data_IF_230196243651
#
_entry.id   IF_230196243651
#
_cell.length_a   1.000
_cell.length_b   1.000
_cell.length_c   1.000
_cell.angle_alpha   90.00
_cell.angle_beta   90.00
_cell.angle_gamma   90.00
#
_symmetry.space_group_name_H-M   'P 1'
#
loop_
_entity.id
_entity.type
_entity.pdbx_description
1 polymer ?
#
# COMPACT_ATOMS: atom_id res chain seq x y z
N UNK A 1 -32.10 -13.90 -4.79
CA UNK A 1 -32.84 -12.82 -3.41
C UNK A 1 -31.43 -12.02 -3.93
N UNK A 2 -31.75 -10.64 -3.58
CA UNK A 2 -30.67 -9.32 -3.68
C UNK A 2 -29.52 -10.08 -3.17
N UNK A 3 -28.23 -10.18 -3.26
CA UNK A 3 -27.21 -9.97 -2.08
C UNK A 3 -27.36 -8.76 -1.14
N UNK A 4 -26.69 -8.64 -0.63
CA UNK A 4 -26.00 -7.29 0.23
C UNK A 4 -24.94 -7.78 0.98
N UNK A 5 -24.08 -6.37 1.45
CA UNK A 5 -22.58 -6.74 1.69
C UNK A 5 -23.17 -5.37 2.81
N UNK A 6 -22.38 -5.82 3.47
CA UNK A 6 -21.81 -5.01 5.10
C UNK A 6 -20.74 -4.02 4.68
N UNK A 7 -20.60 -3.13 4.51
CA UNK A 7 -19.94 -1.91 4.51
C UNK A 7 -19.03 -1.35 5.75
N UNK A 8 -17.83 -1.24 5.74
CA UNK A 8 -16.60 -1.31 6.82
C UNK A 8 -17.23 -0.11 8.04
N UNK A 9 -18.28 1.16 7.92
CA UNK A 9 -19.21 1.38 8.51
C UNK A 9 -20.25 1.33 8.97
N UNK A 10 -20.98 -0.16 9.03
CA UNK A 10 -21.98 -0.95 8.98
C UNK A 10 -22.85 -0.99 7.76
N UNK A 11 -22.78 0.29 7.20
CA UNK A 11 -23.72 0.03 6.30
C UNK A 11 -24.37 -0.57 5.18
N UNK A 12 -25.74 -1.04 4.99
CA UNK A 12 -25.95 -2.02 4.23
C UNK A 12 -26.07 -1.75 3.03
N UNK A 13 -25.69 -2.56 2.24
CA UNK A 13 -25.84 -2.45 0.38
C UNK A 13 -25.93 -3.43 -0.72
N UNK A 14 -26.49 -3.17 -1.36
CA UNK A 14 -27.17 -3.78 -2.04
C UNK A 14 -25.86 -4.44 -3.23
N UNK A 15 -25.28 -5.74 -3.68
CA UNK A 15 -24.17 -6.34 -4.11
C UNK A 15 -24.38 -5.95 -5.58
N UNK A 16 -23.56 -5.60 -6.05
CA UNK A 16 -23.31 -4.55 -7.84
C UNK A 16 -21.97 -5.53 -8.40
N UNK A 17 -22.75 -6.74 -8.98
CA UNK A 17 -21.51 -7.06 -10.40
C UNK A 17 -20.92 -6.40 -11.24
N UNK A 18 -21.92 -5.31 -11.63
CA UNK A 18 -21.23 -4.11 -12.37
C UNK A 18 -19.48 -3.53 -11.72
N UNK A 19 -19.77 -3.09 -10.61
CA UNK A 19 -18.56 -2.39 -9.71
C UNK A 19 -17.34 -3.68 -9.48
N UNK A 20 -17.77 -4.95 -9.31
CA UNK A 20 -17.01 -6.02 -9.16
C UNK A 20 -15.94 -6.44 -10.50
N UNK A 21 -16.75 -6.14 -11.55
CA UNK A 21 -16.67 -6.30 -13.62
C UNK A 21 -15.32 -5.64 -13.48
N UNK A 22 -15.92 -4.18 -12.86
CA UNK A 22 -14.94 -2.86 -13.59
C UNK A 22 -13.91 -3.08 -12.28
N UNK A 23 -13.52 -3.20 -11.41
CA UNK A 23 -12.37 -3.46 -10.60
C UNK A 23 -11.20 -4.42 -11.75
N UNK A 24 -11.94 -5.54 -11.61
CA UNK A 24 -11.38 -6.69 -11.97
C UNK A 24 -10.52 -6.14 -13.58
N UNK A 25 -11.57 -5.40 -14.09
CA UNK A 25 -11.03 -4.62 -15.61
C UNK A 25 -9.94 -3.73 -15.21
N UNK A 26 -9.93 -3.24 -14.07
CA UNK A 26 -9.11 -2.27 -13.89
C UNK A 26 -7.79 -2.32 -13.46
N UNK A 27 -7.83 -3.99 -12.47
CA UNK A 27 -6.56 -4.43 -12.08
C UNK A 27 -6.16 -5.60 -12.87
N UNK A 28 -6.82 -6.13 -13.82
CA UNK A 28 -5.97 -6.98 -14.98
C UNK A 28 -5.62 -5.96 -16.37
N UNK A 29 -5.54 -4.50 -16.38
CA UNK A 29 -5.01 -4.15 -16.91
C UNK A 29 -3.83 -4.11 -17.00
N UNK A 30 -2.96 -4.30 -18.53
CA UNK A 30 -1.68 -4.36 -19.03
C UNK A 30 -1.12 -5.93 -18.83
N UNK A 31 -2.03 -6.56 -18.69
CA UNK A 31 -1.86 -8.27 -18.59
C UNK A 31 -3.11 -8.86 -19.64
N UNK A 32 -2.50 -9.83 -20.48
CA UNK A 32 -3.14 -10.78 -21.16
C UNK A 32 -4.38 -11.59 -20.73
N UNK A 33 -4.71 -11.30 -20.02
CA UNK A 33 -5.45 -12.29 -18.65
C UNK A 33 -7.25 -11.82 -19.46
N UNK A 34 -8.27 -13.04 -19.08
CA UNK A 34 -9.99 -12.28 -19.00
C UNK A 34 -10.25 -12.44 -18.03
N UNK A 35 -10.35 -10.88 -17.95
CA UNK A 35 -10.76 -10.21 -16.36
C UNK A 35 -12.52 -10.93 -15.93
N UNK A 36 -13.17 -11.50 -16.72
CA UNK A 36 -14.82 -12.47 -16.40
C UNK A 36 -13.70 -13.35 -16.06
N UNK A 37 -12.70 -14.31 -15.40
CA UNK A 37 -12.72 -15.07 -15.33
C UNK A 37 -12.52 -15.76 -13.82
N UNK A 38 -12.51 -14.47 -13.05
CA UNK A 38 -12.65 -14.79 -11.59
C UNK A 38 -14.08 -14.48 -11.38
N UNK A 39 -15.35 -14.26 -12.39
CA UNK A 39 -16.89 -13.97 -12.10
C UNK A 39 -17.09 -15.63 -11.85
N UNK A 40 -16.71 -16.33 -12.58
CA UNK A 40 -17.18 -18.05 -13.14
C UNK A 40 -17.66 -18.80 -12.27
N UNK A 41 -17.00 -18.60 -10.80
CA UNK A 41 -17.31 -19.22 -9.75
C UNK A 41 -17.51 -18.38 -8.83
N UNK A 42 -18.27 -17.24 -8.79
CA UNK A 42 -18.58 -15.92 -7.81
C UNK A 42 -19.34 -16.81 -6.73
N UNK A 43 -20.11 -17.20 -7.11
CA UNK A 43 -21.47 -17.81 -6.28
C UNK A 43 -20.67 -19.04 -4.95
N UNK A 44 -19.29 -19.42 -5.35
CA UNK A 44 -18.80 -19.91 -4.17
C UNK A 44 -18.25 -19.65 -2.93
N UNK A 45 -18.09 -18.39 -3.21
CA UNK A 45 -17.07 -16.94 -2.34
C UNK A 45 -18.10 -16.13 -1.93
N UNK A 46 -18.95 -15.76 -2.53
CA UNK A 46 -20.27 -14.94 -2.16
C UNK A 46 -21.27 -15.24 -1.62
N UNK A 47 -21.39 -14.56 0.01
CA UNK A 47 -22.60 -14.41 0.83
C UNK A 47 -23.03 -13.78 0.78
N UNK A 48 -24.32 -13.99 1.28
CA UNK A 48 -25.39 -12.61 1.69
C UNK A 48 -24.85 -12.14 2.95
N UNK A 49 -24.89 -11.04 3.65
CA UNK A 49 -23.96 -9.99 4.83
C UNK A 49 -23.07 -10.16 4.94
N UNK A 50 -22.01 -10.88 4.21
CA UNK A 50 -20.53 -9.99 3.84
C UNK A 50 -19.87 -9.45 3.96
N UNK A 51 -18.97 -9.16 4.28
CA UNK A 51 -17.95 -7.65 4.97
C UNK A 51 -17.14 -7.71 3.56
N UNK A 52 -17.75 -5.68 3.03
CA UNK A 52 -17.11 -5.50 2.06
C UNK A 52 -15.01 -6.05 1.77
N UNK A 53 -14.67 -6.72 3.20
CA UNK A 53 -13.54 -6.46 3.35
C UNK A 53 -13.17 -8.14 3.17
N UNK A 54 -14.33 -8.90 3.57
CA UNK A 54 -13.93 -10.63 3.58
C UNK A 54 -13.97 -10.75 1.50
N UNK A 55 -15.32 -10.11 1.70
CA UNK A 55 -14.80 -9.83 -0.48
C UNK A 55 -13.99 -9.92 -0.70
N UNK A 56 -13.39 -8.86 -0.79
CA UNK A 56 -11.78 -8.34 -0.99
C UNK A 56 -11.11 -9.81 -0.69
N UNK A 57 -10.96 -10.16 0.22
CA UNK A 57 -9.67 -11.35 0.66
C UNK A 57 -10.28 -12.61 -0.28
N UNK A 58 -11.74 -12.83 -0.54
CA UNK A 58 -12.12 -13.88 -1.12
C UNK A 58 -11.54 -13.90 -2.46
N UNK A 59 -12.07 -12.81 -3.00
CA UNK A 59 -11.97 -12.09 -4.52
C UNK A 59 -9.79 -12.19 -5.06
N UNK A 60 -9.44 -11.95 -3.71
CA UNK A 60 -7.73 -12.13 -3.96
C UNK A 60 -7.39 -13.38 -3.83
N UNK A 61 -7.87 -13.78 -3.13
CA UNK A 61 -7.70 -16.05 -2.77
C UNK A 61 -8.10 -16.06 -4.64
N UNK A 62 -8.85 -16.23 -4.51
CA UNK A 62 -10.07 -16.84 -6.18
C UNK A 62 -9.32 -16.29 -7.10
N UNK A 63 -8.50 -15.28 -7.20
CA UNK A 63 -7.75 -14.65 -8.22
C UNK A 63 -6.33 -15.37 -7.98
N UNK A 64 -5.71 -15.71 -7.13
CA UNK A 64 -4.41 -16.20 -6.97
C UNK A 64 -4.37 -17.81 -7.27
N UNK A 65 -5.78 -17.81 -7.07
CA UNK A 65 -5.76 -19.49 -7.55
C UNK A 65 -5.66 -19.68 -9.05
N UNK A 66 -6.13 -19.02 -9.60
CA UNK A 66 -6.11 -19.09 -11.21
C UNK A 66 -4.67 -19.12 -11.66
N UNK A 67 -3.77 -18.68 -10.97
CA UNK A 67 -2.23 -18.90 -11.31
C UNK A 67 -2.06 -20.01 -11.91
N UNK A 68 -1.55 -20.34 -13.28
CA UNK A 68 -0.71 -21.12 -13.89
C UNK A 68 0.44 -21.28 -14.48
N UNK A 69 0.74 -22.13 -15.08
CA UNK A 69 1.86 -21.85 -16.30
C UNK A 69 1.73 -20.98 -17.19
N UNK A 70 0.54 -20.92 -17.36
CA UNK A 70 -0.19 -20.40 -19.04
C UNK A 70 -0.88 -19.04 -18.65
N UNK A 71 -0.77 -18.44 -17.68
CA UNK A 71 -1.65 -17.15 -17.06
C UNK A 71 -0.42 -17.03 -15.09
N UNK A 72 0.26 -16.85 -15.59
CA UNK A 72 0.92 -16.23 -14.18
C UNK A 72 0.57 -15.10 -13.81
N UNK A 73 0.54 -14.37 -14.74
CA UNK A 73 0.03 -12.83 -14.64
C UNK A 73 -0.81 -12.82 -12.80
N UNK A 74 -1.83 -13.89 -13.08
CA UNK A 74 -2.60 -13.97 -11.86
C UNK A 74 -2.22 -13.68 -10.45
N UNK A 75 -0.85 -14.11 -10.20
CA UNK A 75 -0.47 -13.30 -8.66
C UNK A 75 -0.26 -12.07 -8.99
N UNK A 76 0.07 -11.39 -10.02
CA UNK A 76 0.17 -10.11 -10.11
C UNK A 76 -1.23 -8.94 -9.73
N UNK A 77 -2.31 -9.58 -10.48
CA UNK A 77 -3.80 -9.10 -10.19
C UNK A 77 -3.95 -9.44 -8.79
N UNK A 78 -3.56 -10.30 -7.73
CA UNK A 78 -3.68 -10.46 -6.74
C UNK A 78 -3.10 -9.84 -5.69
N UNK A 79 -1.95 -9.43 -6.10
CA UNK A 79 -1.22 -8.07 -5.18
C UNK A 79 -2.07 -6.79 -5.57
N UNK A 80 -2.31 -6.58 -7.15
CA UNK A 80 -2.98 -5.06 -7.04
C UNK A 80 -4.07 -5.40 -6.20
N UNK A 81 -4.93 -6.47 -6.07
CA UNK A 81 -6.60 -6.23 -5.27
C UNK A 81 -5.55 -6.25 -3.50
N UNK A 82 -4.80 -6.62 -3.61
CA UNK A 82 -4.06 -6.84 -1.97
C UNK A 82 -3.83 -5.07 -1.41
N UNK A 83 -2.87 -4.40 -2.59
CA UNK A 83 -2.79 -3.23 -2.21
C UNK A 83 -3.89 -2.00 -2.19
N UNK A 84 -5.15 -2.49 -3.48
CA UNK A 84 -6.46 -2.10 -3.16
C UNK A 84 -7.02 -2.07 -1.69
N UNK A 85 -6.69 -3.52 -1.11
CA UNK A 85 -7.33 -3.42 0.04
C UNK A 85 -6.63 -2.71 0.97
N UNK A 86 -5.00 -2.37 1.08
CA UNK A 86 -4.59 -2.13 2.00
C UNK A 86 -4.77 -0.03 2.04
N UNK A 87 -4.86 0.40 0.73
CA UNK A 87 -5.64 1.60 0.69
C UNK A 87 -7.00 2.21 1.45
N UNK A 88 -8.03 0.93 1.32
CA UNK A 88 -8.53 1.34 2.25
C UNK A 88 -8.96 1.42 3.75
N UNK A 89 -7.97 0.11 4.04
CA UNK A 89 -7.68 -0.26 5.34
C UNK A 89 -6.92 1.45 5.91
N UNK A 90 -5.84 1.67 5.44
CA UNK A 90 -4.89 3.01 6.45
C UNK A 90 -5.63 4.22 6.13
N UNK A 91 -6.47 4.04 4.89
CA UNK A 91 -7.51 5.15 5.02
C UNK A 91 -8.82 5.58 6.16
N UNK A 92 -8.52 4.16 6.42
CA UNK A 92 -9.72 4.32 7.70
C UNK A 92 -8.70 4.44 8.54
N UNK A 93 -7.90 3.95 9.03
CA UNK A 93 -6.83 3.82 10.31
C UNK A 93 -6.68 5.37 10.38
N UNK A 94 -6.33 5.81 9.34
CA UNK A 94 -5.81 7.80 9.40
C UNK A 94 -7.14 8.33 9.43
N UNK A 95 -8.28 8.18 9.41
CA UNK A 95 -9.24 8.55 9.67
C UNK A 95 -9.54 9.96 7.91
N UNK A 96 -9.30 9.38 6.92
CA UNK A 96 -8.89 10.05 5.85
C UNK A 96 -10.34 10.38 5.08
N UNK A 97 -10.81 11.45 4.50
CA UNK A 97 -11.91 11.82 4.15
C UNK A 97 -11.82 10.93 2.74
N UNK A 98 -13.27 10.47 2.68
CA UNK A 98 -13.95 9.53 1.50
C UNK A 98 -13.64 9.79 -0.08
N UNK A 99 -12.98 9.43 -0.87
CA UNK A 99 -12.53 9.66 -2.21
C UNK A 99 -11.09 10.86 -2.03
N UNK A 100 -10.67 10.79 -1.36
CA UNK A 100 -9.54 11.42 -1.74
C UNK A 100 -8.27 10.44 -1.90
N UNK A 101 -7.01 10.85 -2.30
CA UNK A 101 -5.82 10.06 -2.68
C UNK A 101 -5.17 9.42 -1.57
N UNK A 102 -4.74 8.27 -1.63
CA UNK A 102 -4.43 7.22 -0.59
C UNK A 102 -3.09 7.81 0.39
N UNK A 103 -2.72 8.74 -0.37
CA UNK A 103 -0.85 9.79 0.09
C UNK A 103 -1.67 11.05 0.36
N UNK A 104 -1.26 11.15 1.51
CA UNK A 104 -1.16 12.64 1.79
C UNK A 104 0.15 12.26 3.25
N UNK A 105 1.13 12.66 2.37
CA UNK A 105 2.94 12.26 3.44
C UNK A 105 3.02 13.05 4.55
N UNK A 106 2.33 14.49 4.33
CA UNK A 106 2.86 15.73 4.53
C UNK A 106 2.24 15.64 6.33
N UNK A 107 0.56 15.37 6.12
CA UNK A 107 -0.06 14.78 7.24
C UNK A 107 0.36 13.50 8.24
N UNK A 108 0.67 12.36 7.22
CA UNK A 108 0.97 11.10 7.77
C UNK A 108 2.29 11.11 8.65
N UNK A 109 3.28 12.30 8.08
CA UNK A 109 4.19 12.09 8.83
C UNK A 109 4.36 12.92 10.38
N UNK A 110 3.35 13.62 10.32
CA UNK A 110 2.90 14.81 11.51
C UNK A 110 2.16 13.37 12.12
N UNK A 111 1.08 12.69 11.80
CA UNK A 111 0.85 11.15 12.55
C UNK A 111 1.47 10.57 13.02
N UNK A 112 2.69 10.03 12.13
CA UNK A 112 3.41 8.99 12.69
C UNK A 112 4.47 9.55 13.39
N UNK A 113 5.10 10.95 13.43
CA UNK A 113 6.06 11.49 14.76
C UNK A 113 5.02 11.79 15.88
N UNK A 114 4.29 12.19 15.77
CA UNK A 114 3.13 12.58 17.32
C UNK A 114 2.53 11.50 17.89
N UNK A 115 2.69 10.00 17.07
CA UNK A 115 2.35 8.70 17.78
C UNK A 115 3.61 8.22 18.24
N UNK A 116 4.70 8.57 18.20
CA UNK A 116 5.62 7.80 18.41
C UNK A 116 6.33 6.52 17.20
N UNK A 117 5.23 6.13 16.00
CA UNK A 117 5.68 5.60 15.31
C UNK A 117 6.99 5.70 14.15
N UNK A 118 7.26 6.99 13.88
CA UNK A 118 8.38 7.31 13.18
C UNK A 118 9.24 7.88 14.39
N UNK A 119 10.47 8.81 14.45
CA UNK A 119 11.30 9.45 15.13
C UNK A 119 11.66 10.78 14.30
N UNK A 120 12.17 11.61 15.09
CA UNK A 120 11.74 12.98 14.72
C UNK A 120 12.38 13.50 14.22
N UNK A 121 13.83 12.47 13.81
CA UNK A 121 14.53 13.19 12.56
C UNK A 121 14.48 13.95 11.62
N UNK A 122 13.33 13.23 10.96
CA UNK A 122 13.29 13.90 9.49
C UNK A 122 12.53 15.38 10.12
N UNK A 123 11.25 15.54 10.54
CA UNK A 123 10.67 16.67 10.84
C UNK A 123 11.85 17.82 11.67
N UNK A 124 13.35 16.88 12.35
CA UNK A 124 14.17 18.13 12.70
C UNK A 124 15.17 18.70 11.51
N UNK A 125 15.74 18.15 10.31
CA UNK A 125 16.39 18.20 9.72
C UNK A 125 15.95 18.36 8.19
N UNK A 126 14.93 18.41 8.16
CA UNK A 126 14.04 19.32 6.46
C UNK A 126 13.21 19.99 6.83
N UNK A 127 13.04 21.60 6.00
CA UNK A 127 11.58 22.33 6.44
C UNK A 127 10.47 21.61 6.21
N UNK A 128 9.19 22.45 6.48
CA UNK A 128 8.60 22.31 5.88
C UNK A 128 8.06 21.87 4.43
N UNK A 129 8.55 22.96 3.63
CA UNK A 129 8.66 22.87 1.84
C UNK A 129 9.48 21.81 1.56
N UNK A 130 10.53 21.17 2.18
CA UNK A 130 11.14 20.36 2.00
C UNK A 130 10.50 18.76 1.54
N UNK A 131 9.76 18.91 3.15
CA UNK A 131 8.60 17.92 3.20
C UNK A 131 7.55 17.74 2.12
N UNK A 132 7.15 19.36 2.07
CA UNK A 132 6.07 18.97 0.78
C UNK A 132 6.56 19.15 -0.46
N UNK A 133 8.14 19.45 -0.71
CA UNK A 133 8.25 18.99 -2.43
C UNK A 133 8.82 17.63 -2.26
N UNK A 134 9.21 16.85 -0.91
CA UNK A 134 9.61 15.28 -0.85
C UNK A 134 8.66 14.75 -1.43
N UNK A 135 6.93 15.23 -0.86
CA UNK A 135 5.57 14.21 -0.81
C UNK A 135 4.88 14.63 -2.20
N UNK A 136 5.88 15.61 -3.37
CA UNK A 136 5.20 15.51 -4.37
C UNK A 136 6.37 14.76 -5.49
N UNK A 137 6.81 13.66 -5.09
CA UNK A 137 7.79 12.52 -5.49
C UNK A 137 7.12 11.12 -5.72
N UNK A 138 6.02 11.58 -4.15
CA UNK A 138 5.49 10.00 -4.30
C UNK A 138 4.33 9.67 -5.69
N UNK A 139 4.40 8.54 -6.15
CA UNK A 139 3.94 7.64 -7.52
C UNK A 139 3.64 6.57 -6.95
N UNK A 140 2.02 6.37 -6.71
CA UNK A 140 1.83 5.76 -6.50
C UNK A 140 1.32 4.38 -7.51
N UNK A 141 1.70 4.36 -8.62
CA UNK A 141 1.81 3.36 -9.85
C UNK A 141 2.85 2.46 -9.04
N UNK A 142 4.13 2.59 -8.46
CA UNK A 142 4.44 2.19 -8.16
C UNK A 142 4.38 0.81 -6.78
N UNK A 143 3.37 1.03 -6.41
CA UNK A 143 2.66 0.25 -5.42
C UNK A 143 1.85 -1.19 -6.16
N UNK A 144 1.33 -0.77 -7.54
CA UNK A 144 1.05 -2.08 -8.19
C UNK A 144 1.51 -3.27 -9.01
N UNK A 145 3.21 -3.16 -8.81
CA UNK A 145 3.94 -3.67 -9.38
C UNK A 145 4.36 -5.14 -8.47
N UNK A 146 4.03 -5.45 -7.20
CA UNK A 146 4.23 -6.25 -6.36
C UNK A 146 2.84 -7.39 -7.03
N UNK A 147 3.55 -8.55 -7.22
CA UNK A 147 2.43 -9.99 -7.51
C UNK A 147 2.22 -9.86 -5.59
N UNK A 148 1.40 -11.35 -5.40
CA UNK A 148 0.34 -11.61 -4.24
C UNK A 148 1.75 -11.32 -2.84
N UNK A 149 2.70 -12.41 -2.93
CA UNK A 149 3.90 -12.33 -1.90
C UNK A 149 4.52 -11.68 -2.05
N UNK A 150 4.98 -10.38 -2.68
CA UNK A 150 5.91 -9.51 -2.41
C UNK A 150 4.84 -8.16 -1.65
N UNK A 151 3.46 -8.09 -2.02
CA UNK A 151 2.80 -7.28 -1.36
C UNK A 151 2.09 -7.61 0.19
N UNK A 152 1.88 -9.01 -0.02
CA UNK A 152 2.10 -9.81 1.33
C UNK A 152 2.95 -9.33 2.59
N UNK A 153 4.26 -9.77 1.96
CA UNK A 153 5.92 -9.58 2.82
C UNK A 153 6.06 -7.86 3.54
N UNK A 154 5.17 -6.61 2.52
CA UNK A 154 5.50 -5.35 2.58
C UNK A 154 4.30 -5.66 3.93
N UNK A 155 2.96 -5.90 3.69
CA UNK A 155 2.18 -5.87 5.01
C UNK A 155 2.30 -6.43 6.04
N UNK A 156 3.09 -7.14 5.92
CA UNK A 156 3.23 -8.65 7.32
C UNK A 156 4.63 -8.14 8.12
N UNK A 157 6.00 -7.17 7.57
CA UNK A 157 6.71 -7.56 7.92
C UNK A 157 7.08 -5.64 8.18
N UNK A 158 7.10 -5.27 6.98
CA UNK A 158 8.18 -3.75 7.00
C UNK A 158 7.16 -2.92 7.37
N UNK A 159 5.82 -2.63 6.69
CA UNK A 159 4.92 -1.32 7.13
C UNK A 159 4.50 -1.33 8.58
N UNK A 160 4.71 -0.13 9.07
CA UNK A 160 4.24 0.84 10.65
C UNK A 160 2.99 -0.13 10.78
N UNK A 161 2.57 -0.35 12.32
CA UNK A 161 1.36 0.05 12.35
C UNK A 161 0.98 1.02 13.85
N UNK A 162 0.02 1.11 13.68
CA UNK A 162 -0.47 1.79 15.54
C UNK A 162 -1.63 0.88 16.05
N UNK A 163 -1.05 0.49 16.83
CA UNK A 163 -2.27 -0.12 18.26
C UNK A 163 -2.25 -1.89 17.09
N UNK A 164 -3.35 -2.54 16.02
CA UNK A 164 -3.40 -3.64 15.38
C UNK A 164 -4.00 -3.37 13.83
N UNK A 165 -3.57 -2.15 13.40
CA UNK A 165 -4.02 -1.41 12.79
C UNK A 165 -2.53 -0.98 11.43
N UNK A 166 -2.62 -1.11 10.30
CA UNK A 166 -1.49 -0.73 9.37
C UNK A 166 -2.25 0.77 9.41
N UNK A 167 -1.14 1.49 8.80
CA UNK A 167 -0.89 3.40 8.71
C UNK A 167 -0.04 3.87 8.16
N UNK A 168 0.43 2.83 7.60
CA UNK A 168 1.76 3.27 6.70
C UNK A 168 1.59 2.69 5.65
N UNK A 169 2.02 3.64 4.00
CA UNK A 169 1.59 2.43 2.96
C UNK A 169 3.04 2.56 2.25
N UNK A 170 3.49 1.91 1.15
CA UNK A 170 4.55 1.66 1.09
C UNK A 170 5.50 2.66 0.16
N UNK A 171 4.82 3.56 0.05
CA UNK A 171 5.59 4.93 -0.55
C UNK A 171 5.93 6.06 0.34
N UNK A 172 5.26 5.59 1.61
CA UNK A 172 5.03 6.83 2.74
C UNK A 172 6.53 6.11 3.51
N UNK A 173 6.60 4.76 3.69
CA UNK A 173 8.42 4.01 3.81
C UNK A 173 9.12 4.58 2.76
N UNK A 174 9.45 3.92 1.60
CA UNK A 174 10.15 4.29 0.74
C UNK A 174 10.63 5.89 1.14
N UNK A 175 9.65 7.11 0.97
CA UNK A 175 10.25 8.14 1.37
C UNK A 175 10.62 8.41 1.78
N UNK A 176 10.58 8.22 3.38
CA UNK A 176 10.91 8.20 4.63
C UNK A 176 12.16 7.66 4.95
N UNK A 177 12.29 6.60 4.19
CA UNK A 177 14.29 5.98 4.50
C UNK A 177 14.66 6.70 3.17
N UNK A 178 14.37 7.13 2.35
CA UNK A 178 14.81 8.41 1.37
C UNK A 178 14.70 9.29 1.97
N UNK A 179 14.76 10.35 3.07
CA UNK A 179 14.77 11.11 4.10
C UNK A 179 15.64 11.40 4.70
N UNK A 180 15.99 9.60 5.10
CA UNK A 180 16.81 9.67 6.07
C UNK A 180 18.01 9.10 5.71
N UNK A 181 17.77 8.88 4.32
CA UNK A 181 19.62 8.64 4.12
C UNK A 181 20.17 9.81 3.73
N UNK A 182 19.06 10.67 3.23
CA UNK A 182 19.68 11.57 2.82
C UNK A 182 20.02 12.90 3.91
N UNK A 183 19.27 12.73 4.90
CA UNK A 183 19.70 13.74 5.68
C UNK A 183 20.91 14.44 6.28
N UNK A 184 21.85 14.19 5.91
CA UNK A 184 23.34 14.96 6.16
C UNK A 184 23.75 15.62 4.90
N UNK A 185 23.44 15.60 3.96
CA UNK A 185 24.07 15.95 2.31
C UNK A 185 23.21 17.18 2.56
N UNK A 186 24.11 18.22 1.25
CA UNK A 186 24.27 19.60 1.29
C UNK A 186 22.95 19.97 0.74
N UNK A 187 22.14 20.84 1.26
CA UNK A 187 21.01 21.48 0.90
C UNK A 187 20.51 21.75 -0.19
N UNK A 188 21.84 22.29 -1.26
CA UNK A 188 21.55 22.28 -2.73
C UNK A 188 21.52 21.33 -2.86
N UNK A 189 21.57 20.03 -3.04
CA UNK A 189 21.40 18.93 -3.90
C UNK A 189 20.77 17.90 -2.74
N UNK A 190 20.43 18.17 -1.59
CA UNK A 190 19.38 16.81 -0.96
C UNK A 190 18.42 16.53 -1.65
N UNK A 191 17.53 17.42 -1.76
CA UNK A 191 16.06 17.21 -2.43
C UNK A 191 16.42 16.47 -3.92
N UNK A 192 17.47 16.72 -4.91
CA UNK A 192 17.83 16.10 -5.99
C UNK A 192 18.07 14.37 -5.66
N UNK A 193 19.02 14.52 -4.45
CA UNK A 193 19.54 13.37 -4.40
C UNK A 193 18.00 12.51 -3.48
N UNK A 194 17.10 12.92 -2.62
CA UNK A 194 16.10 12.42 -2.21
C UNK A 194 15.01 11.73 -2.99
N UNK A 195 14.69 12.69 -3.92
CA UNK A 195 14.04 12.31 -5.05
C UNK A 195 14.91 10.46 -6.01
N UNK A 196 16.04 10.69 -6.26
CA UNK A 196 16.42 9.61 -6.85
C UNK A 196 16.73 8.48 -6.02
N UNK A 197 17.46 8.79 -4.70
CA UNK A 197 17.17 7.21 -3.67
C UNK A 197 15.78 6.82 -3.49
N UNK A 198 14.59 7.91 -3.48
CA UNK A 198 13.50 7.35 -3.49
C UNK A 198 12.36 6.62 -4.62
N UNK A 199 13.05 7.06 -5.91
CA UNK A 199 12.70 6.61 -6.98
C UNK A 199 13.71 5.13 -7.40
N UNK A 200 14.63 5.00 -7.24
CA UNK A 200 15.45 3.73 -6.96
C UNK A 200 14.60 2.34 -5.77
N UNK A 201 14.53 3.05 -5.13
CA UNK A 201 13.58 2.03 -3.62
C UNK A 201 12.94 2.06 -3.99
N UNK A 202 11.52 2.68 -4.88
CA UNK A 202 10.39 2.40 -5.15
C UNK A 202 10.18 1.89 -6.38
N UNK A 203 10.92 1.93 -7.66
CA UNK A 203 10.78 1.35 -8.27
C UNK A 203 11.53 -0.27 -8.13
N UNK A 204 12.36 -0.55 -7.28
CA UNK A 204 13.48 -1.71 -6.83
C UNK A 204 14.42 -1.69 -7.68
N UNK A 205 15.13 -1.09 -7.83
CA UNK A 205 16.09 -0.83 -8.48
C UNK A 205 17.07 -0.91 -7.85
N UNK A 206 17.11 -0.82 -6.57
CA UNK A 206 17.71 -0.75 -5.24
C UNK A 206 17.03 -1.90 -3.72
N UNK A 207 17.64 -2.52 -3.31
CA UNK A 207 17.11 -2.98 -2.02
C UNK A 207 18.21 -2.90 -1.10
N UNK A 208 17.45 -2.48 0.28
CA UNK A 208 17.85 -2.36 1.93
C UNK A 208 17.71 -3.71 2.34
N UNK A 209 19.08 -3.59 3.25
CA UNK A 209 19.00 -4.95 4.75
C UNK A 209 17.48 -4.79 4.78
N UNK A 210 16.87 -5.79 5.22
CA UNK A 210 15.96 -5.68 6.12
C UNK A 210 15.50 -5.35 7.30
N UNK A 211 16.91 -4.87 8.27
CA UNK A 211 16.98 -3.80 9.51
C UNK A 211 16.40 -2.48 9.00
N UNK A 212 17.13 -2.10 7.59
CA UNK A 212 17.10 -0.64 7.58
C UNK A 212 15.23 -0.53 6.57
N UNK A 213 14.92 -1.47 6.17
CA UNK A 213 13.78 -1.12 5.50
C UNK A 213 12.30 -1.67 7.21
N UNK A 214 12.93 -1.68 8.00
CA UNK A 214 11.82 -2.29 9.44
C UNK A 214 12.10 -1.32 9.96
N UNK A 215 13.24 -0.49 10.63
CA UNK A 215 13.79 0.25 11.79
C UNK A 215 14.23 1.31 11.56
N UNK A 216 15.13 2.06 10.46
CA UNK A 216 15.59 3.41 9.73
C UNK A 216 14.26 4.45 10.44
N UNK A 217 13.44 4.50 10.32
CA UNK A 217 12.13 5.23 10.36
C UNK A 217 11.87 5.54 11.78
N UNK A 218 11.82 4.52 12.24
CA UNK A 218 11.51 3.92 13.87
C UNK A 218 12.29 4.67 15.18
N UNK A 219 11.55 4.95 16.23
CA UNK A 219 12.32 5.35 17.23
C UNK A 219 13.14 4.06 17.77
N UNK A 220 14.40 4.31 18.38
CA UNK A 220 15.66 3.31 18.54
C UNK A 220 15.11 1.57 17.71
N UNK A 221 15.07 1.86 16.50
CA UNK A 221 15.26 0.75 15.56
C UNK A 221 17.07 0.56 15.80
N UNK A 222 16.70 -0.98 15.83
CA UNK A 222 18.02 -1.39 15.73
C UNK A 222 18.46 -1.68 13.65
N UNK A 223 19.45 -1.25 13.47
CA UNK A 223 19.70 -1.13 12.22
C UNK A 223 21.17 -2.63 12.09
N UNK A 224 21.31 -3.10 12.47
CA UNK A 224 22.70 -4.13 12.71
C UNK A 224 21.90 -5.23 12.27
N UNK A 225 22.17 -5.99 11.28
CA UNK A 225 22.05 -7.63 10.72
C UNK A 225 22.79 -8.14 11.19
N UNK A 226 22.60 -9.36 11.68
CA UNK A 226 22.89 -10.54 12.50
C UNK A 226 24.25 -11.33 11.34
#
# INVERSE_FOLDING_TARGET
MALNLIKRGGAVQEFSIFKLQKLLTDVCRGFPLDSQKPLLNLDEYIKDGMTTADLFNALTMNVLSLTSVEEPEWKNVAGRLKMLALYKQVSLARNMPKNEPPYDYVSFLKYAVNNGIYSTVIAEKYTTEEIAEAASFINPDFDFVYDYAGANLLLKRYLCEYGDKIVELPQDMFLSIALLIEQDEDKAARMAKVKDTYEKLADRKISLGTPLLMNLRRPNGNLSSC
#
